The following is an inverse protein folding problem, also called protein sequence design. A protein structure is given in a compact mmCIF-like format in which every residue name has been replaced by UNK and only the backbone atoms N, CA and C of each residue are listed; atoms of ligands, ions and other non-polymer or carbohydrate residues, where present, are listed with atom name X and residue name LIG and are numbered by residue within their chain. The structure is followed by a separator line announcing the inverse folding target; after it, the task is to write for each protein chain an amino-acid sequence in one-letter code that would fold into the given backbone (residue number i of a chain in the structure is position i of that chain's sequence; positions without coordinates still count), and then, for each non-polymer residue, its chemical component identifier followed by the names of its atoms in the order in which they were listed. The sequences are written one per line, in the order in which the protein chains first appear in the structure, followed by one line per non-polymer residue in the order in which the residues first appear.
data_IF_395481714365
#
_entry.id   IF_395481714365
#
_cell.length_a   1.000
_cell.length_b   1.000
_cell.length_c   1.000
_cell.angle_alpha   90.00
_cell.angle_beta   90.00
_cell.angle_gamma   90.00
#
_symmetry.space_group_name_H-M   'P 1'
#
loop_
_entity.id
_entity.type
_entity.pdbx_description
1 polymer ?
#
# COMPACT_ATOMS: atom_id res chain seq x y z
N UNK A 1 74.64 19.62 43.24
CA UNK A 1 75.35 20.47 44.72
C UNK A 1 76.68 21.24 43.91
N UNK A 2 76.29 22.93 43.52
CA UNK A 2 77.17 23.52 43.18
C UNK A 2 78.78 23.13 43.70
N UNK A 3 79.12 22.37 44.11
CA UNK A 3 80.81 22.63 44.29
C UNK A 3 81.45 23.30 43.65
N UNK A 4 81.50 23.92 42.40
CA UNK A 4 82.11 24.79 41.72
C UNK A 4 82.96 26.00 42.17
N UNK A 5 81.87 26.71 43.04
CA UNK A 5 82.40 28.14 43.34
C UNK A 5 83.41 27.72 44.62
N UNK A 6 83.07 27.36 45.45
CA UNK A 6 83.74 27.27 46.73
C UNK A 6 84.92 26.50 46.25
N UNK A 7 85.52 25.70 45.47
CA UNK A 7 86.22 24.88 44.54
C UNK A 7 87.40 25.65 43.61
N UNK A 8 86.43 26.91 43.08
CA UNK A 8 87.40 27.31 42.47
C UNK A 8 87.41 29.10 43.65
N UNK A 9 87.19 29.10 44.44
CA UNK A 9 87.66 30.30 45.15
C UNK A 9 88.96 29.59 45.81
N UNK A 10 88.90 28.64 46.37
CA UNK A 10 89.84 27.05 47.03
C UNK A 10 91.36 27.41 46.00
N UNK A 11 91.31 26.99 44.33
CA UNK A 11 91.91 27.34 43.06
C UNK A 11 92.84 28.93 43.20
N UNK A 12 91.92 29.51 43.00
CA UNK A 12 92.22 30.47 42.89
C UNK A 12 93.46 31.34 44.07
N UNK A 13 93.06 30.70 45.44
CA UNK A 13 94.01 31.12 46.81
C UNK A 13 95.15 30.35 46.36
N UNK A 14 94.83 28.88 46.53
CA UNK A 14 96.00 28.14 45.94
C UNK A 14 97.10 28.80 44.41
N UNK A 15 96.18 29.62 43.41
CA UNK A 15 96.81 29.91 42.19
C UNK A 15 97.97 31.35 42.77
N UNK A 16 97.54 32.05 43.67
CA UNK A 16 97.86 33.27 43.80
C UNK A 16 99.31 32.57 45.06
N UNK A 17 99.55 31.46 44.89
CA UNK A 17 100.34 31.69 46.50
C UNK A 17 101.56 31.10 45.42
N UNK A 18 101.42 30.59 44.27
CA UNK A 18 102.21 30.01 43.99
C UNK A 18 102.98 30.60 42.37
N UNK A 19 102.05 32.21 41.91
CA UNK A 19 102.21 32.74 40.63
C UNK A 19 101.79 34.11 41.30
N UNK A 20 102.52 35.06 40.29
CA UNK A 20 102.00 36.45 40.55
C UNK A 20 100.55 36.64 40.27
N UNK A 21 99.68 37.56 41.17
CA UNK A 21 98.65 37.81 41.33
C UNK A 21 97.30 38.31 39.99
N UNK A 22 98.64 38.88 39.08
CA UNK A 22 98.15 38.95 37.56
C UNK A 22 97.63 37.48 36.73
N UNK A 23 98.82 36.91 36.80
CA UNK A 23 98.78 35.51 36.01
C UNK A 23 97.48 34.43 36.72
N UNK A 24 97.46 34.56 38.18
CA UNK A 24 96.70 33.60 38.51
C UNK A 24 94.98 34.29 38.25
N UNK A 25 94.64 35.64 38.92
CA UNK A 25 93.52 36.29 37.84
C UNK A 25 93.17 36.16 36.50
N UNK A 26 94.12 35.63 35.78
CA UNK A 26 93.89 35.79 34.28
C UNK A 26 93.66 34.17 33.90
N UNK A 27 94.21 33.37 34.46
CA UNK A 27 93.39 31.68 34.52
C UNK A 27 92.40 31.91 35.07
N UNK A 28 91.95 32.46 36.03
CA UNK A 28 90.63 32.28 36.47
C UNK A 28 89.55 32.65 35.95
N UNK A 29 90.09 33.77 34.59
CA UNK A 29 89.08 34.61 33.96
C UNK A 29 88.93 33.88 32.97
N UNK A 30 89.45 32.62 32.73
CA UNK A 30 89.75 31.78 31.45
C UNK A 30 88.58 30.43 31.92
N UNK A 31 88.81 30.25 33.54
CA UNK A 31 87.28 29.08 33.63
C UNK A 31 86.01 29.86 33.51
N UNK A 32 85.27 28.71 33.13
CA UNK A 32 83.69 29.04 32.68
C UNK A 32 82.83 29.23 34.04
N UNK A 33 82.39 30.03 33.96
CA UNK A 33 81.28 30.36 35.36
C UNK A 33 80.99 29.10 36.57
N UNK A 34 80.69 28.30 35.41
CA UNK A 34 80.15 27.18 36.03
C UNK A 34 80.81 25.94 35.61
N UNK A 35 80.79 24.75 36.62
CA UNK A 35 82.19 24.00 36.42
C UNK A 35 82.01 22.61 35.42
N UNK A 36 82.88 22.17 34.93
CA UNK A 36 83.09 21.67 33.82
C UNK A 36 81.66 20.22 33.26
N UNK A 37 81.54 20.20 34.59
CA UNK A 37 79.82 18.71 35.81
C UNK A 37 78.82 19.54 34.69
N UNK A 38 78.67 20.26 34.47
CA UNK A 38 77.14 21.06 33.79
C UNK A 38 77.32 21.42 32.66
N UNK A 39 78.81 21.14 31.85
CA UNK A 39 78.19 21.41 30.70
C UNK A 39 78.11 19.63 29.83
N UNK A 40 76.98 19.91 28.97
CA UNK A 40 76.49 18.77 28.74
C UNK A 40 78.14 18.00 27.78
N UNK A 41 78.14 16.73 27.91
CA UNK A 41 79.61 15.88 27.28
C UNK A 41 79.06 15.75 25.70
N UNK A 42 79.83 15.52 25.32
CA UNK A 42 80.01 14.86 23.56
C UNK A 42 79.10 13.80 23.35
N UNK A 43 79.24 12.36 24.93
CA UNK A 43 78.27 11.47 25.11
C UNK A 43 76.71 11.71 25.06
N UNK A 44 76.38 12.87 25.99
CA UNK A 44 74.86 12.95 26.37
C UNK A 44 74.30 13.79 25.09
N UNK A 45 75.25 14.45 24.13
CA UNK A 45 75.07 14.85 22.92
C UNK A 45 74.52 13.46 21.84
N UNK A 46 75.56 12.45 21.75
CA UNK A 46 75.27 11.33 21.02
C UNK A 46 74.56 10.63 21.39
N UNK A 47 74.23 10.23 22.41
CA UNK A 47 72.53 9.50 23.41
C UNK A 47 71.57 10.35 22.92
N UNK A 48 71.24 11.89 22.94
CA UNK A 48 70.23 12.60 22.87
C UNK A 48 69.38 12.51 20.98
N UNK A 49 70.84 12.40 20.60
CA UNK A 49 70.98 11.85 18.80
C UNK A 49 70.35 11.03 18.65
N UNK A 50 70.54 9.92 19.35
CA UNK A 50 70.33 8.15 19.12
C UNK A 50 68.71 8.02 19.11
N UNK A 51 68.48 8.90 20.58
CA UNK A 51 67.06 8.71 21.23
C UNK A 51 66.41 9.62 20.48
N UNK A 52 66.72 10.72 19.88
CA UNK A 52 65.75 11.64 18.56
C UNK A 52 65.60 11.12 17.68
N UNK A 53 66.25 10.43 16.81
CA UNK A 53 66.92 9.47 15.72
C UNK A 53 65.81 7.79 15.80
N UNK A 54 65.66 7.58 16.86
CA UNK A 54 64.99 6.52 17.00
C UNK A 54 63.50 6.89 17.83
N UNK A 55 63.09 7.80 17.90
CA UNK A 55 61.90 8.50 18.33
C UNK A 55 61.03 9.19 16.65
N UNK A 56 62.09 9.69 15.54
CA UNK A 56 61.57 9.66 14.55
C UNK A 56 61.30 8.30 13.53
N UNK A 57 61.91 7.44 13.86
CA UNK A 57 61.52 5.82 13.38
C UNK A 57 60.39 5.65 13.67
N UNK A 58 60.03 5.53 14.89
CA UNK A 58 59.15 5.10 15.31
C UNK A 58 58.07 6.02 15.17
N UNK A 59 57.65 7.15 15.57
CA UNK A 59 56.83 7.93 15.14
C UNK A 59 56.66 7.57 12.87
N UNK A 60 57.80 7.65 12.33
CA UNK A 60 57.21 7.37 10.47
C UNK A 60 56.61 5.70 10.97
N UNK A 61 57.51 4.86 11.38
CA UNK A 61 56.67 3.34 11.50
C UNK A 61 55.01 3.36 12.55
N UNK A 62 54.49 4.07 13.27
CA UNK A 62 53.54 4.45 13.39
C UNK A 62 52.50 5.09 12.56
N UNK A 63 53.12 6.19 12.05
CA UNK A 63 52.54 7.08 10.78
C UNK A 63 51.71 6.29 9.21
N UNK A 64 52.83 5.38 9.32
CA UNK A 64 52.91 4.30 7.85
C UNK A 64 52.00 3.16 8.09
N UNK A 65 51.76 2.95 9.47
CA UNK A 65 50.84 1.47 10.01
C UNK A 65 49.51 2.42 9.89
N UNK A 66 49.13 3.59 10.36
CA UNK A 66 48.22 4.17 10.88
C UNK A 66 47.40 4.44 9.38
N UNK A 67 48.07 4.75 7.98
CA UNK A 67 47.97 5.08 6.90
C UNK A 67 47.62 3.48 5.67
N UNK A 68 47.97 2.38 6.46
CA UNK A 68 47.80 1.21 6.00
C UNK A 68 46.34 0.29 6.73
N UNK A 69 46.43 0.80 7.76
CA UNK A 69 45.03 0.93 8.19
C UNK A 69 43.89 1.66 7.74
N UNK A 70 44.01 2.96 7.48
CA UNK A 70 43.56 3.57 6.84
C UNK A 70 42.78 3.10 5.50
N UNK A 71 43.95 2.31 4.84
CA UNK A 71 43.08 1.90 3.69
C UNK A 71 42.95 0.91 3.74
N UNK A 72 43.10 0.17 4.64
CA UNK A 72 42.41 -1.13 4.44
C UNK A 72 41.29 -1.46 4.97
N UNK A 73 40.81 -0.03 6.16
CA UNK A 73 39.38 0.10 6.38
C UNK A 73 38.57 0.45 5.30
N UNK A 74 39.20 1.47 4.40
CA UNK A 74 38.45 2.43 3.35
C UNK A 74 38.31 0.94 2.38
N UNK A 75 39.18 0.03 1.52
CA UNK A 75 38.98 -0.67 1.38
C UNK A 75 37.95 -1.86 1.47
N UNK A 76 37.55 -2.07 2.28
CA UNK A 76 36.68 -3.18 3.02
C UNK A 76 35.59 -2.35 2.97
N UNK A 77 35.72 -1.23 3.42
CA UNK A 77 33.94 -0.60 3.06
C UNK A 77 33.94 -0.37 1.89
N UNK A 78 34.52 0.41 0.57
CA UNK A 78 33.98 -0.03 -1.01
C UNK A 78 33.91 -1.68 -1.06
N UNK A 79 33.97 -2.66 -0.73
CA UNK A 79 33.80 -3.87 -0.95
C UNK A 79 32.45 -4.28 -0.39
N UNK A 80 32.32 -4.04 0.94
CA UNK A 80 31.05 -4.03 1.25
C UNK A 80 29.59 -2.91 1.10
N UNK A 81 30.17 -2.20 0.80
CA UNK A 81 29.19 -0.91 -0.16
C UNK A 81 29.00 -1.53 -1.70
N UNK A 82 29.70 -2.34 -2.71
CA UNK A 82 29.71 -2.95 -3.67
C UNK A 82 28.52 -4.34 -3.34
N UNK A 83 28.91 -4.72 -2.36
CA UNK A 83 28.62 -6.05 -2.05
C UNK A 83 26.61 -5.90 -1.75
N UNK A 84 26.52 -4.77 -0.99
CA UNK A 84 25.25 -4.39 -0.97
C UNK A 84 24.44 -3.53 -1.96
N UNK A 85 25.48 -3.06 -2.89
CA UNK A 85 24.58 -2.69 -3.96
C UNK A 85 24.37 -3.91 -4.98
N UNK A 86 24.70 -4.49 -5.19
CA UNK A 86 24.95 -6.05 -5.97
C UNK A 86 23.82 -6.91 -5.42
N UNK A 87 23.22 -6.82 -3.80
CA UNK A 87 22.10 -7.34 -3.42
C UNK A 87 21.18 -6.47 -3.58
N UNK A 88 21.19 -5.16 -3.67
CA UNK A 88 20.35 -4.24 -4.00
C UNK A 88 19.40 -4.30 -5.18
N UNK A 89 20.46 -4.57 -6.15
CA UNK A 89 20.37 -5.15 -7.71
C UNK A 89 18.89 -5.70 -7.56
N UNK A 90 19.87 -7.06 -7.04
CA UNK A 90 19.15 -8.49 -7.31
C UNK A 90 17.60 -8.17 -6.91
N UNK A 91 17.47 -7.68 -5.49
CA UNK A 91 16.05 -7.20 -4.56
C UNK A 91 15.48 -6.50 -5.88
N UNK A 92 15.62 -5.83 -5.87
CA UNK A 92 15.05 -4.59 -7.34
C UNK A 92 14.05 -5.68 -8.68
N UNK A 93 15.46 -6.30 -8.82
CA UNK A 93 14.81 -6.92 -10.26
C UNK A 93 13.83 -8.31 -9.77
N UNK A 94 14.22 -8.95 -8.54
CA UNK A 94 12.97 -9.86 -8.01
C UNK A 94 11.58 -9.30 -7.73
N UNK A 95 11.61 -7.91 -7.14
CA UNK A 95 9.96 -7.26 -6.63
C UNK A 95 9.82 -6.63 -8.02
N UNK A 96 10.53 -6.34 -9.13
CA UNK A 96 10.21 -5.90 -10.76
C UNK A 96 9.23 -7.01 -11.21
N UNK A 97 9.95 -8.32 -11.07
CA UNK A 97 9.29 -9.86 -11.43
C UNK A 97 8.28 -9.67 -10.72
N UNK A 98 8.24 -10.16 -9.28
CA UNK A 98 6.93 -9.98 -8.84
C UNK A 98 5.50 -9.06 -8.94
N UNK A 99 6.35 -8.02 -8.80
CA UNK A 99 5.12 -7.01 -9.23
C UNK A 99 4.53 -6.93 -11.11
N UNK A 100 5.21 -7.42 -12.44
CA UNK A 100 4.69 -7.83 -12.99
C UNK A 100 3.85 -9.17 -13.16
N UNK A 101 4.13 -9.99 -12.53
CA UNK A 101 3.60 -11.25 -12.31
C UNK A 101 2.24 -10.88 -11.46
N UNK A 102 2.09 -10.59 -10.61
CA UNK A 102 1.09 -9.81 -9.75
C UNK A 102 0.32 -9.37 -10.84
N UNK A 103 0.59 -8.43 -11.33
CA UNK A 103 -0.07 -7.42 -12.71
C UNK A 103 -0.93 -7.83 -13.87
N UNK A 104 -0.03 -9.17 -13.88
CA UNK A 104 -0.59 -10.13 -15.09
C UNK A 104 -1.83 -11.78 -14.49
N UNK A 105 -1.51 -11.34 -13.48
CA UNK A 105 -2.70 -12.66 -12.51
C UNK A 105 -3.96 -11.59 -12.66
N UNK A 106 -3.75 -10.66 -11.85
CA UNK A 106 -5.19 -9.43 -12.23
C UNK A 106 -5.66 -9.49 -13.46
N UNK A 107 -4.80 -8.63 -14.34
CA UNK A 107 -5.42 -8.99 -16.14
C UNK A 107 -6.03 -10.28 -16.16
N UNK A 108 -5.56 -11.46 -15.84
CA UNK A 108 -6.27 -12.53 -15.99
C UNK A 108 -7.72 -12.81 -15.15
N UNK A 109 -7.29 -12.44 -13.82
CA UNK A 109 -8.75 -12.39 -13.33
C UNK A 109 -9.93 -11.81 -13.24
N UNK A 110 -9.77 -10.35 -14.37
CA UNK A 110 -10.83 -9.23 -14.43
C UNK A 110 -11.17 -9.91 -15.97
N UNK A 111 -10.27 -10.71 -16.55
CA UNK A 111 -10.97 -11.30 -17.80
C UNK A 111 -11.46 -12.10 -17.52
N UNK A 112 -11.67 -12.88 -16.28
CA UNK A 112 -12.47 -14.33 -16.44
C UNK A 112 -13.61 -13.83 -15.19
N UNK A 113 -13.72 -12.81 -14.84
CA UNK A 113 -14.88 -12.30 -14.11
C UNK A 113 -15.41 -11.39 -15.49
N UNK A 114 -14.94 -10.73 -16.13
CA UNK A 114 -15.45 -10.19 -17.42
C UNK A 114 -16.41 -11.40 -18.28
N UNK A 115 -15.82 -12.42 -18.47
CA UNK A 115 -16.58 -13.83 -19.16
C UNK A 115 -17.20 -14.40 -18.53
N UNK A 116 -17.44 -14.36 -17.08
CA UNK A 116 -18.28 -14.98 -16.34
C UNK A 116 -19.49 -14.27 -16.09
N UNK A 117 -18.88 -12.87 -15.85
CA UNK A 117 -20.72 -11.54 -16.09
C UNK A 117 -21.19 -11.90 -16.93
N UNK A 118 -20.39 -11.74 -18.34
CA UNK A 118 -21.43 -11.84 -19.68
C UNK A 118 -21.79 -13.09 -19.70
N UNK A 119 -21.57 -14.25 -19.51
CA UNK A 119 -22.34 -15.47 -19.13
C UNK A 119 -23.46 -15.58 -18.39
N UNK A 120 -22.93 -14.81 -17.17
CA UNK A 120 -24.73 -14.98 -16.09
C UNK A 120 -25.96 -14.00 -16.73
N UNK A 121 -25.02 -12.52 -17.59
CA UNK A 121 -26.07 -11.48 -18.05
C UNK A 121 -27.11 -12.64 -19.48
N UNK A 122 -26.24 -13.42 -20.16
CA UNK A 122 -26.53 -13.35 -21.30
C UNK A 122 -27.68 -14.50 -21.13
N UNK A 123 -27.21 -15.42 -19.83
CA UNK A 123 -28.41 -16.58 -19.24
C UNK A 123 -29.57 -15.47 -18.46
N UNK A 124 -29.43 -14.48 -17.84
CA UNK A 124 -30.78 -13.40 -17.21
C UNK A 124 -31.40 -13.11 -18.63
N UNK A 125 -30.70 -12.66 -19.60
CA UNK A 125 -31.07 -12.36 -21.03
C UNK A 125 -32.20 -13.52 -21.22
N UNK A 126 -32.04 -14.45 -21.66
CA UNK A 126 -32.58 -15.67 -21.86
C UNK A 126 -33.70 -16.29 -21.31
N UNK A 127 -33.76 -15.85 -19.83
CA UNK A 127 -35.28 -16.24 -18.98
C UNK A 127 -36.14 -15.07 -19.32
N UNK A 128 -35.57 -13.92 -19.66
CA UNK A 128 -36.15 -12.56 -19.56
C UNK A 128 -37.32 -12.94 -20.44
N UNK A 129 -36.55 -13.23 -22.25
CA UNK A 129 -37.28 -13.96 -23.09
C UNK A 129 -38.16 -14.89 -23.15
N UNK A 130 -37.79 -15.94 -22.21
CA UNK A 130 -38.83 -17.07 -21.56
C UNK A 130 -39.65 -16.53 -20.72
N UNK A 131 -39.47 -15.27 -19.89
CA UNK A 131 -41.08 -14.63 -18.98
C UNK A 131 -41.31 -13.96 -20.44
N UNK A 132 -41.43 -13.62 -21.44
CA UNK A 132 -41.63 -12.72 -21.96
C UNK A 132 -43.01 -13.57 -22.63
N UNK A 133 -42.45 -14.79 -23.58
CA UNK A 133 -42.86 -15.77 -23.84
C UNK A 133 -44.46 -16.43 -23.02
N UNK A 134 -44.19 -16.46 -22.08
CA UNK A 134 -45.04 -16.97 -20.92
C UNK A 134 -46.45 -15.81 -20.79
N UNK A 135 -45.92 -14.61 -20.60
CA UNK A 135 -46.85 -13.73 -20.84
C UNK A 135 -47.88 -13.15 -22.27
N UNK A 136 -47.54 -13.38 -23.12
CA UNK A 136 -47.90 -13.85 -24.31
C UNK A 136 -49.17 -14.49 -24.49
N UNK A 137 -48.27 -15.95 -23.75
CA UNK A 137 -49.34 -17.03 -23.87
C UNK A 137 -50.84 -16.94 -23.16
N UNK A 138 -50.38 -15.88 -21.86
CA UNK A 138 -50.98 -15.91 -20.88
C UNK A 138 -52.03 -14.66 -21.01
N UNK A 139 -51.90 -13.98 -21.56
CA UNK A 139 -52.56 -12.70 -22.39
C UNK A 139 -53.53 -13.39 -23.67
N UNK A 140 -52.91 -14.66 -23.90
CA UNK A 140 -53.62 -15.15 -25.60
C UNK A 140 -54.84 -16.09 -24.67
N UNK A 141 -54.54 -16.69 -23.81
CA UNK A 141 -55.75 -17.30 -22.89
C UNK A 141 -56.41 -17.07 -22.57
N UNK A 142 -55.91 -15.38 -22.03
CA UNK A 142 -57.11 -14.72 -21.12
C UNK A 142 -57.77 -14.27 -21.79
N UNK A 143 -57.75 -13.62 -23.58
CA UNK A 143 -58.17 -13.03 -24.48
C UNK A 143 -59.23 -14.02 -24.91
N UNK A 144 -59.17 -15.74 -24.91
CA UNK A 144 -59.82 -16.55 -25.66
C UNK A 144 -61.05 -16.83 -24.33
N UNK A 145 -60.64 -16.49 -23.18
CA UNK A 145 -61.13 -16.58 -22.11
C UNK A 145 -62.57 -15.59 -21.39
N UNK A 146 -62.02 -14.55 -22.17
CA UNK A 146 -62.81 -13.60 -22.12
C UNK A 146 -63.97 -13.49 -23.35
N UNK A 147 -63.68 -14.04 -24.08
CA UNK A 147 -64.32 -13.98 -25.30
C UNK A 147 -65.70 -14.67 -25.39
N UNK A 148 -64.90 -16.32 -24.58
CA UNK A 148 -66.12 -17.30 -23.99
C UNK A 148 -67.29 -16.67 -22.88
N UNK A 149 -66.68 -15.51 -22.15
CA UNK A 149 -67.30 -15.18 -21.07
C UNK A 149 -68.31 -14.38 -21.77
N UNK A 150 -68.10 -13.62 -23.00
CA UNK A 150 -68.35 -12.81 -23.77
C UNK A 150 -70.12 -13.43 -24.85
N UNK A 151 -69.43 -14.42 -25.24
CA UNK A 151 -70.56 -15.32 -25.90
C UNK A 151 -71.55 -16.04 -24.90
N UNK A 152 -71.22 -16.51 -23.54
CA UNK A 152 -72.25 -17.03 -22.54
C UNK A 152 -73.17 -16.01 -21.93
N UNK A 153 -72.41 -14.85 -21.80
CA UNK A 153 -73.15 -13.63 -21.33
C UNK A 153 -74.30 -13.16 -22.93
N UNK A 154 -74.23 -13.17 -23.55
CA UNK A 154 -75.12 -13.24 -24.83
C UNK A 154 -75.92 -14.18 -25.03
N UNK A 155 -75.45 -15.30 -25.12
CA UNK A 155 -76.45 -16.36 -24.94
C UNK A 155 -77.54 -16.27 -23.46
N UNK A 156 -77.29 -15.64 -22.62
CA UNK A 156 -78.25 -15.91 -21.46
C UNK A 156 -79.17 -14.19 -21.56
N UNK A 157 -78.38 -13.17 -22.38
CA UNK A 157 -79.61 -12.76 -22.44
C UNK A 157 -80.28 -12.65 -23.14
N UNK A 158 -80.18 -13.81 -24.26
CA UNK A 158 -81.28 -14.01 -25.16
C UNK A 158 -82.34 -14.96 -24.41
N UNK A 159 -81.80 -16.04 -23.70
CA UNK A 159 -83.05 -16.68 -22.85
C UNK A 159 -83.82 -15.97 -21.99
N UNK A 160 -83.49 -14.94 -21.41
CA UNK A 160 -83.93 -13.45 -20.49
C UNK A 160 -84.91 -12.97 -21.63
N UNK A 161 -84.44 -12.53 -23.07
CA UNK A 161 -85.37 -11.88 -24.15
C UNK A 161 -86.72 -13.07 -24.18
N UNK A 162 -86.02 -14.34 -24.19
CA UNK A 162 -87.34 -15.31 -24.75
C UNK A 162 -88.28 -15.79 -23.84
N UNK A 163 -87.67 -15.55 -22.04
CA UNK A 163 -88.53 -15.76 -21.15
C UNK A 163 -89.32 -14.15 -21.09
N UNK A 164 -88.86 -13.15 -21.33
CA UNK A 164 -89.54 -12.06 -21.11
C UNK A 164 -90.49 -12.03 -22.52
N UNK A 165 -90.20 -12.62 -23.59
CA UNK A 165 -91.42 -12.56 -24.34
C UNK A 165 -92.53 -13.51 -24.18
N UNK A 166 -92.47 -14.68 -23.52
CA UNK A 166 -93.11 -15.76 -23.18
C UNK A 166 -94.23 -15.09 -22.37
N UNK A 167 -93.30 -14.34 -21.13
CA UNK A 167 -94.40 -13.66 -19.74
C UNK A 167 -95.48 -12.60 -20.51
N UNK A 168 -94.49 -11.62 -21.41
CA UNK A 168 -95.93 -10.97 -22.12
C UNK A 168 -97.01 -11.36 -22.94
N UNK A 169 -96.13 -12.31 -23.65
CA UNK A 169 -97.55 -13.48 -24.58
C UNK A 169 -98.76 -14.20 -23.90
N UNK A 170 -98.32 -14.87 -22.67
CA UNK A 170 -99.31 -15.35 -21.78
C UNK A 170 -99.58 -13.90 -20.79
N UNK A 171 -99.88 -12.87 -20.96
CA UNK A 171 -100.28 -12.13 -20.15
C UNK A 171 -101.41 -11.75 -20.96
N UNK A 172 -100.69 -11.02 -22.31
CA UNK A 172 -101.65 -10.83 -23.29
C UNK A 172 -103.03 -11.46 -23.36
N UNK A 173 -102.13 -12.67 -23.61
CA UNK A 173 -103.14 -14.20 -24.28
C UNK A 173 -104.53 -14.62 -23.37
N UNK A 174 -103.74 -14.37 -21.65
CA UNK A 174 -104.83 -14.29 -20.58
C UNK A 174 -105.82 -13.56 -20.12
N UNK A 175 -105.84 -12.05 -20.73
CA UNK A 175 -106.41 -10.87 -20.65
C UNK A 175 -107.41 -10.87 -22.07
N UNK A 176 -106.64 -11.57 -22.99
CA UNK A 176 -107.84 -11.51 -24.61
C UNK A 176 -109.17 -12.96 -23.69
N UNK A 177 -108.36 -14.05 -23.39
CA UNK A 177 -109.68 -14.82 -22.71
C UNK A 177 -110.34 -14.47 -22.23
N UNK A 178 -110.08 -13.58 -20.84
CA UNK A 178 -110.50 -13.22 -20.21
C UNK A 178 -111.61 -12.23 -20.33
N UNK A 179 -111.84 -11.52 -21.43
CA UNK A 179 -112.26 -10.68 -21.76
C UNK A 179 -113.48 -11.35 -23.32
N UNK A 180 -112.91 -12.55 -23.61
CA UNK A 180 -113.62 -13.12 -24.78
C UNK A 180 -115.22 -13.83 -23.45
N UNK A 181 -114.23 -14.51 -22.22
CA UNK A 181 -115.31 -14.91 -21.42
C UNK A 181 -116.33 -13.75 -20.75
N UNK A 182 -115.64 -12.82 -20.64
CA UNK A 182 -116.99 -11.77 -20.15
C UNK A 182 -117.90 -11.37 -21.07
N UNK A 183 -117.36 -11.00 -22.36
CA UNK A 183 -118.11 -10.91 -24.04
C UNK A 183 -119.54 -11.89 -24.18
N UNK A 184 -119.06 -13.15 -24.04
CA UNK A 184 -120.11 -14.50 -24.16
C UNK A 184 -120.84 -14.51 -23.07
N UNK A 185 -120.30 -14.35 -21.74
CA UNK A 185 -121.12 -14.43 -20.43
C UNK A 185 -122.08 -13.21 -20.83
N UNK A 186 -121.84 -12.04 -20.65
CA UNK A 186 -122.75 -10.96 -21.33
C UNK A 186 -123.61 -11.16 -22.28
N UNK A 187 -123.67 -12.05 -23.48
CA UNK A 187 -124.30 -12.15 -24.81
C UNK A 187 -125.53 -13.25 -23.86
N UNK A 188 -125.09 -14.29 -23.15
CA UNK A 188 -126.20 -15.03 -22.48
C UNK A 188 -127.23 -14.46 -21.65
N UNK A 189 -126.63 -13.44 -20.63
CA UNK A 189 -127.12 -13.03 -19.86
C UNK A 189 -128.48 -12.06 -20.19
N UNK A 190 -127.55 -11.58 -21.54
CA UNK A 190 -128.87 -10.22 -22.12
C UNK A 190 -130.20 -11.61 -22.95
N UNK A 191 -129.91 -12.90 -23.12
CA UNK A 191 -130.88 -13.50 -23.82
C UNK A 191 -131.91 -14.39 -23.06
N UNK A 192 -131.36 -13.91 -21.73
CA UNK A 192 -131.65 -15.09 -20.84
C UNK A 192 -133.40 -13.82 -20.01
N UNK A 193 -132.98 -12.34 -20.21
CA UNK A 193 -134.46 -11.31 -19.89
C UNK A 193 -135.18 -10.24 -21.00
N UNK A 194 -135.10 -11.52 -22.30
CA UNK A 194 -135.23 -10.74 -23.06
C UNK A 194 -136.51 -12.00 -23.84
#
# INVERSE_FOLDING_TARGET
MSSSEAERFTLHQTLRTLMPEAVADTLMSHLLPAGWSDVARASDIDALRTDTAQHFDNVRAETQQQFDNMRAVTNAKFDSVDANFKALRIEIDALRADTKQQFDNVRADINLLRSDTKEKFDKVDARFERIDQRFEQLEAKLEVRFDKIDERFELMEERFDELASMKRYVVSTGIAIIATIIAMGSQLWVGMFS
#
